data_IF_553409118999
#
_entry.id   IF_553409118999
#
_cell.length_a   1.000
_cell.length_b   1.000
_cell.length_c   1.000
_cell.angle_alpha   90.00
_cell.angle_beta   90.00
_cell.angle_gamma   90.00
#
_symmetry.space_group_name_H-M   'P 1'
#
loop_
_entity.id
_entity.type
_entity.pdbx_description
1 polymer ?
#
# COMPACT_ATOMS: atom_id res chain seq x y z
N UNK A 1 -34.13 -8.40 -8.16
CA UNK A 1 -33.59 -8.07 -7.19
C UNK A 1 -33.14 -7.16 -7.96
N UNK A 2 -32.84 -5.70 -6.72
CA UNK A 2 -32.19 -4.39 -6.99
C UNK A 2 -30.86 -4.44 -7.58
N UNK A 3 -29.88 -3.86 -8.49
CA UNK A 3 -28.41 -3.97 -8.73
C UNK A 3 -27.71 -3.27 -8.29
N UNK A 4 -27.06 -4.35 -7.59
CA UNK A 4 -25.96 -3.72 -6.23
C UNK A 4 -24.73 -3.96 -6.99
N UNK A 5 -23.66 -2.95 -6.47
CA UNK A 5 -22.17 -2.72 -6.36
C UNK A 5 -21.78 -4.10 -6.06
N UNK A 6 -20.34 -3.70 -5.87
CA UNK A 6 -19.47 -5.25 -5.33
C UNK A 6 -19.58 -4.67 -3.78
N UNK A 7 -19.66 -3.18 -3.45
CA UNK A 7 -19.50 -3.19 -2.16
C UNK A 7 -20.41 -3.16 -1.12
N UNK A 8 -21.85 -2.92 -1.72
CA UNK A 8 -22.79 -3.45 -1.38
C UNK A 8 -23.14 -4.97 -1.44
N UNK A 9 -22.62 -6.10 -2.32
CA UNK A 9 -22.73 -7.26 -2.34
C UNK A 9 -21.86 -7.73 -0.68
N UNK A 10 -20.56 -7.22 -0.89
CA UNK A 10 -19.74 -7.36 0.24
C UNK A 10 -20.46 -6.90 1.61
N UNK A 11 -20.65 -5.76 1.43
CA UNK A 11 -21.30 -5.62 2.73
C UNK A 11 -22.69 -6.06 3.86
N UNK A 12 -23.30 -5.84 2.53
CA UNK A 12 -24.81 -7.17 2.98
C UNK A 12 -24.41 -8.57 3.18
N UNK A 13 -23.76 -9.70 2.74
CA UNK A 13 -23.50 -10.51 2.99
C UNK A 13 -22.71 -10.70 4.59
N UNK A 14 -21.86 -9.54 5.14
CA UNK A 14 -21.23 -9.42 6.41
C UNK A 14 -22.14 -8.89 7.37
N UNK A 15 -23.27 -8.31 7.29
CA UNK A 15 -24.38 -7.94 7.82
C UNK A 15 -24.51 -8.44 8.63
N UNK A 16 -24.48 -8.72 10.17
CA UNK A 16 -25.12 -9.38 11.09
C UNK A 16 -26.44 -9.08 11.40
N UNK A 17 -26.39 -7.35 11.94
CA UNK A 17 -27.65 -6.78 12.41
C UNK A 17 -27.30 -5.40 11.85
N UNK A 18 -28.42 -4.58 11.54
CA UNK A 18 -28.50 -3.12 11.64
C UNK A 18 -28.92 -2.70 12.72
N UNK A 19 -28.79 -1.32 13.17
CA UNK A 19 -29.45 -0.61 14.45
C UNK A 19 -30.14 -0.15 13.51
N UNK A 20 -31.23 0.80 14.83
CA UNK A 20 -32.08 2.16 14.31
C UNK A 20 -31.43 2.76 13.67
N UNK A 21 -30.51 3.26 14.38
CA UNK A 21 -29.25 5.00 13.36
C UNK A 21 -28.45 4.16 12.28
N UNK A 22 -28.76 2.93 11.50
CA UNK A 22 -28.06 2.82 10.62
C UNK A 22 -26.88 1.90 10.64
N UNK A 23 -26.00 1.90 12.22
CA UNK A 23 -24.92 1.53 12.02
C UNK A 23 -25.36 -0.04 12.05
N UNK A 24 -24.31 -0.68 11.52
CA UNK A 24 -24.44 -2.68 11.56
C UNK A 24 -23.28 -2.99 11.78
N UNK A 25 -23.54 -4.19 12.88
CA UNK A 25 -22.85 -4.80 13.42
C UNK A 25 -22.33 -6.00 11.50
N UNK A 26 -20.48 -5.89 11.75
CA UNK A 26 -20.32 -6.36 10.62
C UNK A 26 -19.49 -7.31 11.04
N UNK A 27 -19.86 -8.80 10.15
CA UNK A 27 -18.89 -10.18 10.57
C UNK A 27 -17.65 -9.59 9.83
N UNK A 28 -16.59 -10.58 10.09
CA UNK A 28 -15.00 -10.00 9.62
C UNK A 28 -14.22 -11.10 10.04
N UNK A 29 -14.18 -11.77 9.02
CA UNK A 29 -13.20 -12.95 8.18
C UNK A 29 -12.00 -13.19 8.42
N UNK A 30 -11.29 -12.60 8.07
CA UNK A 30 -9.96 -12.07 8.51
C UNK A 30 -9.48 -11.11 9.21
N UNK A 31 -8.58 -10.93 10.27
CA UNK A 31 -7.65 -10.15 11.00
C UNK A 31 -6.35 -10.09 10.75
N UNK A 32 -5.51 -9.36 10.90
CA UNK A 32 -4.28 -8.94 10.48
C UNK A 32 -3.50 -8.18 11.54
N UNK A 33 -2.84 -8.75 12.34
CA UNK A 33 -2.27 -8.23 13.18
C UNK A 33 -0.40 -8.21 13.13
N UNK A 34 -0.58 -6.81 13.63
CA UNK A 34 1.08 -6.36 13.94
C UNK A 34 1.47 -6.08 15.40
N UNK A 35 2.77 -5.61 15.73
CA UNK A 35 3.34 -5.41 16.83
C UNK A 35 3.08 -3.71 16.89
N UNK A 36 2.31 -2.67 16.18
CA UNK A 36 2.49 -1.71 16.83
C UNK A 36 1.06 -1.55 17.60
N UNK A 37 0.06 -1.88 16.55
CA UNK A 37 -1.43 -1.91 17.46
C UNK A 37 -2.20 -2.57 18.28
N UNK A 38 -1.28 -4.19 18.29
CA UNK A 38 -1.61 -4.93 19.19
C UNK A 38 -1.67 -4.91 20.54
N UNK A 39 -0.51 -4.53 21.28
CA UNK A 39 -0.48 -4.81 22.68
C UNK A 39 -1.25 -4.39 23.52
N UNK A 40 -2.37 -3.14 23.33
CA UNK A 40 -3.26 -2.99 24.10
C UNK A 40 -4.24 -3.47 24.24
N UNK A 41 -4.85 -4.10 22.97
CA UNK A 41 -6.00 -4.97 23.05
C UNK A 41 -5.92 -6.31 23.19
N UNK A 42 -4.45 -6.57 23.30
CA UNK A 42 -4.36 -8.13 24.03
C UNK A 42 -4.20 -7.88 25.98
N UNK A 43 -3.56 -6.97 25.72
CA UNK A 43 -4.35 -6.34 27.47
C UNK A 43 -5.48 -6.21 28.14
N UNK A 44 -6.57 -5.60 26.65
CA UNK A 44 -7.95 -5.43 27.34
C UNK A 44 -8.23 -6.96 27.72
N UNK A 45 -8.02 -8.01 26.44
CA UNK A 45 -8.85 -9.14 26.34
C UNK A 45 -7.97 -9.97 27.85
N UNK A 46 -7.11 -9.51 28.36
CA UNK A 46 -6.59 -10.39 29.83
C UNK A 46 -7.62 -9.52 30.84
N UNK A 47 -7.32 -8.28 31.37
CA UNK A 47 -8.47 -7.53 32.04
C UNK A 47 -9.68 -8.01 31.87
N UNK A 48 -10.42 -7.84 30.83
CA UNK A 48 -11.39 -8.72 30.00
C UNK A 48 -11.92 -10.25 30.72
N UNK A 49 -10.58 -10.95 30.66
CA UNK A 49 -11.10 -12.46 31.20
C UNK A 49 -11.17 -13.18 29.60
N UNK A 50 -11.23 -12.52 28.59
CA UNK A 50 -11.47 -12.80 27.24
C UNK A 50 -10.36 -13.57 26.42
N UNK A 51 -10.65 -14.42 25.87
CA UNK A 51 -9.74 -14.95 24.38
C UNK A 51 -10.29 -14.72 22.85
N UNK A 52 -9.16 -14.84 22.15
CA UNK A 52 -10.02 -14.73 20.65
C UNK A 52 -10.85 -15.27 20.33
N UNK A 53 -12.02 -15.17 20.31
CA UNK A 53 -13.29 -15.57 19.56
C UNK A 53 -12.39 -17.05 18.48
N UNK A 54 -12.07 -16.47 17.34
CA UNK A 54 -11.81 -17.69 16.46
C UNK A 54 -10.23 -16.95 16.05
N UNK A 55 -9.13 -18.19 17.11
CA UNK A 55 -7.93 -17.82 16.68
C UNK A 55 -7.46 -18.24 15.49
N UNK A 56 -7.97 -19.37 14.48
CA UNK A 56 -7.45 -19.18 13.01
C UNK A 56 -7.81 -18.72 12.20
N UNK A 57 -8.56 -17.29 12.30
CA UNK A 57 -8.82 -16.34 11.38
C UNK A 57 -8.01 -15.33 12.01
N UNK A 58 -6.86 -15.23 12.53
CA UNK A 58 -5.85 -14.09 13.07
C UNK A 58 -4.67 -14.83 12.78
N UNK A 59 -4.23 -13.87 11.46
CA UNK A 59 -2.44 -14.16 11.36
C UNK A 59 -1.81 -12.99 11.38
N UNK A 60 -0.64 -12.99 12.16
CA UNK A 60 0.31 -12.08 13.02
C UNK A 60 1.44 -11.51 12.24
N UNK A 61 2.53 -10.78 12.08
CA UNK A 61 3.81 -10.96 11.81
C UNK A 61 4.05 -9.54 12.57
N UNK A 62 5.65 -9.47 12.59
CA UNK A 62 6.03 -8.18 13.31
C UNK A 62 6.26 -7.36 12.17
N UNK A 63 6.48 -6.23 11.87
CA UNK A 63 6.90 -5.58 10.12
C UNK A 63 7.37 -4.06 10.23
N UNK A 64 7.00 -3.65 11.38
CA UNK A 64 7.13 -2.21 11.39
C UNK A 64 8.36 -1.72 11.94
N UNK A 65 8.47 -2.64 12.87
CA UNK A 65 10.04 -2.22 14.12
C UNK A 65 11.29 -3.34 13.89
N UNK A 66 11.13 -3.79 12.71
CA UNK A 66 12.15 -4.78 12.63
C UNK A 66 13.12 -4.47 12.18
N UNK A 67 14.42 -4.56 12.20
CA UNK A 67 15.66 -3.74 11.44
C UNK A 67 15.25 -4.42 10.23
N UNK A 68 16.29 -4.01 8.92
CA UNK A 68 16.21 -4.37 8.04
C UNK A 68 17.77 -4.46 7.23
N UNK A 69 18.67 -4.29 8.05
CA UNK A 69 20.00 -4.83 7.83
C UNK A 69 20.25 -5.71 9.21
N UNK A 70 22.07 -6.48 9.13
CA UNK A 70 21.91 -7.67 9.64
C UNK A 70 20.65 -8.16 11.14
N UNK A 71 19.80 -9.19 11.11
CA UNK A 71 19.53 -9.49 12.40
C UNK A 71 20.08 -10.39 13.27
N UNK A 72 21.38 -10.60 12.89
CA UNK A 72 21.86 -11.73 13.91
C UNK A 72 22.05 -11.31 15.08
N UNK A 73 22.30 -9.59 15.62
CA UNK A 73 22.48 -9.02 16.77
C UNK A 73 20.78 -9.00 16.96
N UNK A 74 19.74 -9.65 16.50
CA UNK A 74 18.53 -9.29 17.17
C UNK A 74 18.26 -7.31 16.70
N UNK A 75 17.02 -7.25 17.74
CA UNK A 75 16.60 -5.71 17.82
C UNK A 75 17.07 -5.02 18.65
N UNK A 76 18.41 -3.64 18.34
CA UNK A 76 19.02 -2.88 19.03
C UNK A 76 18.27 -1.88 19.74
N UNK A 77 17.40 -1.39 18.95
CA UNK A 77 16.29 -0.25 19.48
C UNK A 77 15.23 -1.02 21.09
N UNK A 78 15.41 -0.58 22.24
CA UNK A 78 14.82 -1.50 23.34
C UNK A 78 13.16 -1.48 22.94
N UNK A 79 12.73 -0.10 22.55
CA UNK A 79 11.42 -0.19 22.83
C UNK A 79 10.39 -1.37 21.42
N UNK A 80 11.38 -1.28 20.15
CA UNK A 80 11.27 -1.62 19.18
C UNK A 80 10.93 -2.95 19.36
N UNK A 81 11.97 -3.82 19.91
CA UNK A 81 12.31 -5.07 21.00
C UNK A 81 11.19 -5.39 21.60
N UNK A 82 10.57 -4.66 22.26
CA UNK A 82 9.70 -4.71 23.58
C UNK A 82 8.24 -5.05 22.70
N UNK A 83 8.35 -4.23 21.66
CA UNK A 83 6.70 -4.39 20.89
C UNK A 83 7.09 -5.76 19.57
N UNK A 84 8.11 -6.08 19.84
CA UNK A 84 8.34 -7.40 18.83
C UNK A 84 8.10 -8.39 19.83
N UNK A 85 8.49 -8.69 20.80
CA UNK A 85 8.64 -9.90 21.88
C UNK A 85 7.35 -9.41 22.46
N UNK A 86 6.45 -8.81 22.68
CA UNK A 86 5.11 -8.34 23.49
C UNK A 86 4.35 -9.18 21.91
N UNK A 87 4.51 -9.07 20.55
CA UNK A 87 3.50 -9.47 19.75
C UNK A 87 3.94 -10.98 19.84
N UNK A 88 5.35 -11.52 20.09
CA UNK A 88 5.63 -13.13 20.04
C UNK A 88 4.75 -13.59 20.76
N UNK A 89 5.27 -13.03 22.42
CA UNK A 89 4.05 -13.62 23.69
C UNK A 89 2.86 -14.06 23.47
N UNK A 90 2.14 -12.72 23.26
CA UNK A 90 0.52 -12.56 22.61
C UNK A 90 0.31 -13.31 21.93
N UNK A 91 0.66 -13.93 20.86
CA UNK A 91 0.78 -14.85 19.44
C UNK A 91 0.66 -16.14 20.29
N UNK A 92 1.78 -16.58 21.01
CA UNK A 92 2.11 -17.84 21.73
C UNK A 92 0.88 -18.28 22.98
N UNK A 93 1.03 -17.13 23.66
CA UNK A 93 -0.49 -17.06 25.00
C UNK A 93 -1.54 -17.84 24.00
N UNK A 94 -1.89 -16.95 23.15
CA UNK A 94 -3.52 -17.09 22.12
C UNK A 94 -3.36 -18.09 21.79
N UNK A 95 -2.43 -18.56 21.25
CA UNK A 95 -2.14 -19.60 19.56
C UNK A 95 -3.00 -19.31 18.57
N UNK A 96 -2.39 -18.45 18.63
CA UNK A 96 -2.37 -17.58 17.19
C UNK A 96 -0.99 -18.06 16.59
N UNK A 97 -1.01 -17.90 14.88
CA UNK A 97 -0.75 -17.99 13.63
C UNK A 97 0.32 -17.03 13.64
N UNK A 98 1.69 -16.90 13.70
CA UNK A 98 2.56 -15.89 13.65
C UNK A 98 3.54 -16.19 12.90
N UNK A 99 4.32 -15.24 11.82
CA UNK A 99 5.25 -15.44 11.02
C UNK A 99 6.59 -14.62 11.87
N UNK A 100 7.26 -15.18 12.87
CA UNK A 100 8.46 -14.51 13.88
C UNK A 100 9.10 -13.67 12.74
N UNK A 101 10.03 -12.93 13.09
CA UNK A 101 11.27 -12.28 12.38
C UNK A 101 11.72 -13.26 11.79
N UNK A 102 12.45 -14.24 12.39
CA UNK A 102 13.28 -15.60 11.59
C UNK A 102 12.48 -16.15 10.68
N UNK A 103 11.13 -16.38 10.61
CA UNK A 103 10.29 -17.08 9.35
C UNK A 103 10.68 -16.29 7.77
N UNK A 104 10.65 -17.54 6.97
CA UNK A 104 11.07 -16.74 5.76
C UNK A 104 9.91 -16.54 5.29
N UNK A 105 8.89 -16.64 5.86
CA UNK A 105 6.97 -15.56 4.97
C UNK A 105 6.77 -14.37 5.79
N UNK A 106 7.79 -14.05 6.87
CA UNK A 106 7.91 -12.95 7.57
C UNK A 106 8.12 -11.54 6.27
N UNK A 107 7.35 -10.85 6.48
CA UNK A 107 7.44 -9.46 5.99
C UNK A 107 6.08 -8.50 6.12
N UNK A 108 5.85 -7.62 5.25
CA UNK A 108 4.95 -6.43 5.83
C UNK A 108 3.95 -7.58 5.73
N UNK A 109 2.83 -6.94 6.51
CA UNK A 109 1.35 -7.12 6.93
C UNK A 109 0.50 -7.62 5.57
N UNK A 110 1.01 -6.38 4.56
CA UNK A 110 -0.11 -6.41 3.32
C UNK A 110 0.40 -7.25 2.31
N UNK A 111 1.79 -7.37 2.25
CA UNK A 111 2.40 -8.35 1.49
C UNK A 111 2.02 -9.96 2.10
N UNK A 112 2.44 -10.35 2.91
CA UNK A 112 2.01 -11.60 3.51
C UNK A 112 0.79 -12.34 3.64
N UNK A 113 -0.64 -11.28 4.26
CA UNK A 113 -1.53 -12.17 3.89
C UNK A 113 -2.17 -12.36 2.28
N UNK A 114 -1.88 -11.61 1.26
CA UNK A 114 -1.87 -12.14 -0.38
C UNK A 114 -1.32 -12.77 -0.41
N UNK A 115 0.05 -12.47 -0.36
CA UNK A 115 1.36 -13.65 -0.63
C UNK A 115 0.96 -15.00 -0.07
N UNK A 116 0.39 -15.49 0.95
CA UNK A 116 0.11 -16.42 1.64
C UNK A 116 -1.40 -16.79 1.08
N UNK A 117 -2.26 -16.44 0.27
CA UNK A 117 -3.30 -16.71 0.01
C UNK A 117 -4.56 -16.48 1.55
N UNK A 118 -3.94 -16.08 2.30
CA UNK A 118 -5.12 -15.40 3.78
C UNK A 118 -6.08 -14.01 3.54
N UNK A 119 -5.84 -13.94 2.23
CA UNK A 119 -6.56 -12.82 1.32
C UNK A 119 -7.40 -13.27 0.64
N UNK A 120 -8.73 -13.79 0.58
CA UNK A 120 -9.31 -14.29 -0.34
C UNK A 120 -10.57 -13.09 -0.83
N UNK A 121 -11.64 -13.50 -2.27
CA UNK A 121 -12.31 -12.85 -2.63
C UNK A 121 -13.72 -12.97 -1.63
N UNK A 122 -14.32 -11.96 -1.80
CA UNK A 122 -15.59 -11.96 -0.93
C UNK A 122 -15.39 -11.85 1.20
N UNK A 123 -14.25 -11.82 1.18
CA UNK A 123 -13.93 -11.74 2.69
C UNK A 123 -13.77 -10.00 3.14
N UNK A 124 -14.21 -10.20 4.22
CA UNK A 124 -14.01 -8.65 5.39
C UNK A 124 -12.67 -8.93 5.63
N UNK A 125 -11.69 -8.07 5.70
CA UNK A 125 -10.35 -8.31 6.21
C UNK A 125 -10.03 -6.56 7.04
N UNK A 126 -9.72 -6.91 8.10
CA UNK A 126 -9.39 -5.90 9.30
C UNK A 126 -7.85 -5.59 9.79
N UNK A 127 -7.30 -4.89 9.99
CA UNK A 127 -5.96 -4.69 10.37
C UNK A 127 -5.61 -3.43 11.22
N UNK A 128 -4.94 -2.86 12.58
CA UNK A 128 -4.41 -2.15 13.08
C UNK A 128 -3.57 -0.73 12.15
N UNK A 129 -3.92 -0.86 10.75
CA UNK A 129 -3.18 -0.24 10.13
C UNK A 129 -4.01 0.07 8.70
N UNK A 130 -3.52 1.75 8.45
CA UNK A 130 -4.96 2.10 7.27
C UNK A 130 -4.52 1.47 5.96
N UNK A 131 -3.04 1.35 5.50
CA UNK A 131 -3.03 0.56 4.15
C UNK A 131 -3.69 -1.05 4.16
N UNK A 132 -4.30 -1.82 4.76
CA UNK A 132 -5.64 -2.47 4.54
C UNK A 132 -6.82 -2.60 3.33
N UNK A 133 -6.99 -1.48 3.23
CA UNK A 133 -7.33 -1.57 1.87
C UNK A 133 -6.88 -2.06 0.33
N UNK A 134 -5.14 -2.32 0.38
CA UNK A 134 -4.90 -3.06 -0.22
C UNK A 134 -5.48 -4.57 -0.70
N UNK A 135 -6.37 -5.27 0.40
CA UNK A 135 -6.41 -6.46 0.16
C UNK A 135 -7.92 -6.56 -0.82
N UNK A 136 -8.74 -5.35 -0.56
CA UNK A 136 -9.43 -4.91 -1.85
C UNK A 136 -9.31 -5.49 -2.80
N UNK A 137 -8.16 -5.09 -3.74
CA UNK A 137 -7.67 -5.60 -5.01
C UNK A 137 -8.05 -7.37 -5.07
N UNK A 138 -8.45 -8.12 -4.37
CA UNK A 138 -8.92 -9.13 -4.62
C UNK A 138 -10.43 -9.01 -3.94
N UNK A 139 -11.28 -8.27 -4.79
CA UNK A 139 -12.81 -8.17 -4.20
C UNK A 139 -13.06 -8.38 -2.64
N UNK A 140 -12.45 -8.17 -1.91
CA UNK A 140 -12.52 -8.31 -0.43
C UNK A 140 -12.95 -6.80 -0.24
N UNK A 141 -13.97 -6.48 1.51
CA UNK A 141 -14.08 -5.44 2.06
C UNK A 141 -12.98 -5.57 2.78
N UNK A 142 -12.00 -4.74 2.96
CA UNK A 142 -10.83 -4.27 3.51
C UNK A 142 -10.70 -2.85 3.77
N UNK A 143 -10.89 -2.86 5.26
CA UNK A 143 -10.05 -1.19 5.89
C UNK A 143 -9.84 -1.54 7.48
N UNK A 144 -8.78 -0.43 7.43
CA UNK A 144 -8.22 -0.37 8.98
C UNK A 144 -8.96 -0.05 9.74
N UNK A 145 -8.10 -0.31 11.13
CA UNK A 145 -9.20 -0.36 12.41
C UNK A 145 -8.54 0.41 13.25
N UNK A 146 -8.97 1.00 14.35
CA UNK A 146 -8.04 1.73 15.80
C UNK A 146 -7.88 0.03 16.70
N UNK A 147 -6.87 0.96 17.64
CA UNK A 147 -6.55 -0.30 18.64
C UNK A 147 -7.54 -1.13 19.46
N UNK A 148 -8.80 0.15 19.60
CA UNK A 148 -9.90 -0.61 20.75
C UNK A 148 -10.85 -1.51 19.93
N UNK A 149 -10.60 -1.50 18.34
CA UNK A 149 -11.95 -1.79 17.88
C UNK A 149 -10.88 -3.42 16.97
N UNK A 150 -9.46 -3.37 17.67
CA UNK A 150 -8.44 -4.96 17.17
C UNK A 150 -8.83 -5.80 18.42
N UNK A 151 -9.02 -5.16 19.67
CA UNK A 151 -9.71 -5.83 20.88
C UNK A 151 -11.15 -6.40 20.62
N UNK A 152 -12.08 -5.64 20.08
CA UNK A 152 -12.86 -5.83 19.88
C UNK A 152 -13.01 -7.03 18.61
N UNK A 153 -12.96 -7.00 17.84
CA UNK A 153 -12.69 -7.91 16.64
C UNK A 153 -12.14 -9.06 17.03
N UNK A 154 -11.19 -9.35 17.98
CA UNK A 154 -10.04 -10.39 18.62
C UNK A 154 -11.47 -10.89 19.48
N UNK A 155 -12.16 -10.21 20.45
CA UNK A 155 -13.04 -10.88 21.15
C UNK A 155 -14.68 -11.37 20.94
N UNK A 156 -14.71 -11.24 19.23
CA UNK A 156 -16.22 -11.16 19.00
C UNK A 156 -16.13 -11.13 17.88
N UNK A 157 -15.18 -11.13 16.36
CA UNK A 157 -15.13 -11.13 15.39
C UNK A 157 -16.13 -10.50 14.59
N UNK A 158 -16.67 -9.61 15.27
CA UNK A 158 -17.45 -8.75 14.91
C UNK A 158 -17.06 -7.08 14.90
N UNK A 159 -17.39 -6.00 14.23
CA UNK A 159 -17.56 -4.41 14.35
C UNK A 159 -18.57 -3.75 13.99
N UNK A 160 -18.94 -2.66 14.98
CA UNK A 160 -20.01 -1.81 14.66
C UNK A 160 -19.05 -0.58 13.28
N UNK A 161 -19.93 -0.87 12.17
CA UNK A 161 -20.05 0.32 11.27
C UNK A 161 -21.19 0.98 10.70
N UNK A 162 -20.61 2.20 9.89
CA UNK A 162 -21.38 2.59 9.41
C UNK A 162 -21.20 2.40 7.27
N UNK A 163 -22.37 2.48 6.55
CA UNK A 163 -22.04 1.72 5.30
C UNK A 163 -21.85 2.69 4.89
N UNK A 164 -20.85 2.94 4.08
CA UNK A 164 -20.33 4.47 3.00
C UNK A 164 -21.46 4.19 2.12
N UNK A 165 -20.64 5.46 1.23
CA UNK A 165 -21.18 5.17 -0.16
C UNK A 165 -20.53 4.83 -1.36
N UNK A 166 -21.27 4.69 -2.41
CA UNK A 166 -20.09 3.66 -3.39
C UNK A 166 -19.74 4.67 -3.92
N UNK A 167 -18.44 4.94 -5.04
CA UNK A 167 -17.62 5.74 -6.24
C UNK A 167 -16.98 4.94 -6.46
N UNK A 168 -17.70 5.05 -8.13
CA UNK A 168 -16.91 4.54 -8.84
C UNK A 168 -15.77 5.23 -9.88
N UNK A 169 -14.35 5.09 -9.59
CA UNK A 169 -13.16 5.67 -10.70
C UNK A 169 -12.74 5.03 -11.48
N UNK A 170 -13.25 4.62 -12.88
CA UNK A 170 -12.96 4.19 -14.19
C UNK A 170 -11.65 4.93 -14.61
N UNK A 171 -10.58 4.25 -15.08
CA UNK A 171 -10.04 4.49 -15.41
C UNK A 171 -9.79 3.84 -17.26
N UNK A 172 -9.93 4.12 -18.04
CA UNK A 172 -10.30 3.86 -19.80
C UNK A 172 -9.63 3.60 -20.70
N UNK A 173 -9.29 3.17 -21.44
CA UNK A 173 -8.62 2.51 -22.47
C UNK A 173 -7.02 2.27 -21.74
N UNK A 174 -5.98 2.25 -22.41
CA UNK A 174 -4.46 1.89 -22.49
C UNK A 174 -3.24 2.75 -22.00
N UNK A 175 -2.81 2.55 -20.94
CA UNK A 175 -2.03 3.33 -20.45
C UNK A 175 -0.32 3.25 -21.52
N UNK A 176 -0.07 4.31 -21.74
CA UNK A 176 1.46 4.46 -22.31
C UNK A 176 2.73 3.82 -21.93
N UNK A 177 3.65 3.34 -22.49
CA UNK A 177 4.69 2.62 -22.18
C UNK A 177 5.42 3.36 -20.53
N UNK A 178 6.14 2.41 -20.09
CA UNK A 178 6.59 3.20 -19.01
C UNK A 178 5.32 3.87 -17.43
N UNK A 179 4.47 3.82 -18.13
CA UNK A 179 3.31 3.73 -16.92
C UNK A 179 3.04 2.93 -16.08
N UNK A 180 3.11 3.08 -14.71
CA UNK A 180 2.55 1.69 -13.65
C UNK A 180 1.29 1.68 -13.02
N UNK A 181 1.27 0.98 -11.94
CA UNK A 181 -0.02 1.01 -11.38
C UNK A 181 -0.42 2.17 -10.05
N UNK A 182 1.54 2.41 -9.81
CA UNK A 182 1.18 3.49 -9.03
C UNK A 182 1.73 5.09 -9.67
N UNK A 183 1.83 5.02 -11.03
CA UNK A 183 1.62 6.55 -11.35
C UNK A 183 -0.22 6.33 -11.59
N UNK A 184 -0.54 5.77 -12.41
CA UNK A 184 -2.21 5.88 -12.14
C UNK A 184 -3.08 6.46 -10.58
N UNK A 185 -2.34 5.65 -9.57
CA UNK A 185 -3.75 6.10 -8.49
C UNK A 185 -2.91 7.06 -8.10
N UNK A 186 -2.01 7.70 -8.50
CA UNK A 186 -1.05 9.20 -8.20
C UNK A 186 -2.10 10.04 -8.83
N UNK A 187 -2.29 10.27 -10.12
CA UNK A 187 -3.24 10.35 -11.04
C UNK A 187 -4.17 10.72 -10.75
N UNK A 188 -4.99 9.50 -9.97
CA UNK A 188 -6.12 9.83 -9.17
C UNK A 188 -6.34 10.69 -8.26
N UNK A 189 -5.42 10.32 -7.49
CA UNK A 189 -5.64 11.58 -6.22
C UNK A 189 -4.89 12.39 -6.65
N UNK A 190 -4.47 13.20 -7.47
CA UNK A 190 -4.19 14.12 -7.91
C UNK A 190 -5.20 15.00 -8.66
N UNK A 191 -6.21 14.20 -9.47
CA UNK A 191 -7.90 14.53 -9.82
C UNK A 191 -8.75 14.98 -8.40
N UNK A 192 -8.65 14.03 -7.98
CA UNK A 192 -10.09 13.90 -6.55
C UNK A 192 -9.79 14.59 -5.11
N UNK A 193 -8.16 14.55 -4.95
CA UNK A 193 -8.02 15.15 -3.84
C UNK A 193 -7.97 14.44 -2.52
N UNK A 194 -7.09 14.42 -1.59
CA UNK A 194 -6.86 13.45 -0.77
C UNK A 194 -8.32 13.60 0.18
N UNK A 195 -9.31 14.32 0.32
CA UNK A 195 -10.63 14.29 0.57
C UNK A 195 -11.70 13.92 -0.15
N UNK A 196 -11.47 13.42 -1.49
CA UNK A 196 -12.31 13.82 -2.22
C UNK A 196 -13.01 12.06 -2.26
N UNK A 197 -12.27 10.94 -1.48
CA UNK A 197 -13.13 9.32 -1.20
C UNK A 197 -13.79 9.47 0.15
N UNK A 198 -13.84 10.55 0.71
CA UNK A 198 -13.91 10.76 2.36
C UNK A 198 -15.72 10.68 2.72
N UNK A 199 -16.05 9.48 3.07
CA UNK A 199 -17.45 8.75 3.30
C UNK A 199 -17.97 7.83 1.94
N UNK A 200 -16.85 7.46 0.90
CA UNK A 200 -16.78 6.56 0.11
C UNK A 200 -16.02 5.02 0.40
N UNK A 201 -16.68 4.17 -0.39
CA UNK A 201 -16.16 2.89 -0.68
C UNK A 201 -15.99 3.18 -1.81
N UNK A 202 -14.44 2.66 -2.78
CA UNK A 202 -13.73 3.02 -4.14
C UNK A 202 -13.97 1.99 -4.70
N UNK A 203 -14.67 1.60 -5.93
CA UNK A 203 -14.19 0.30 -6.82
C UNK A 203 -13.39 0.90 -8.03
N UNK A 204 -12.17 0.24 -8.73
CA UNK A 204 -11.50 1.14 -9.46
C UNK A 204 -12.02 -0.06 -10.58
N UNK A 205 -12.35 0.04 -11.50
CA UNK A 205 -12.84 -0.30 -12.61
C UNK A 205 -12.25 0.41 -14.13
N UNK A 206 -12.61 0.13 -15.28
CA UNK A 206 -11.79 0.85 -16.53
C UNK A 206 -10.90 -0.58 -17.40
N UNK A 207 -10.86 -0.24 -18.23
CA UNK A 207 -9.70 -1.37 -19.10
C UNK A 207 -8.59 -1.32 -18.83
N UNK A 208 -8.01 0.19 -18.29
CA UNK A 208 -6.42 0.15 -17.83
C UNK A 208 -6.52 -0.27 -16.33
N UNK A 209 -8.08 -0.63 -15.60
CA UNK A 209 -7.16 -1.27 -14.31
C UNK A 209 -7.55 -2.92 -14.34
N UNK A 210 -8.49 -2.97 -15.14
CA UNK A 210 -8.93 -4.43 -15.52
C UNK A 210 -7.34 -5.65 -16.44
N UNK A 211 -6.66 -4.25 -16.90
CA UNK A 211 -5.67 -4.69 -17.81
C UNK A 211 -4.07 -4.89 -16.94
N UNK A 212 -4.75 -4.47 -14.96
CA UNK A 212 -3.48 -4.42 -14.26
C UNK A 212 -3.08 -6.07 -13.81
N UNK A 213 -1.93 -6.42 -12.97
CA UNK A 213 -1.47 -7.35 -12.79
C UNK A 213 -1.80 -6.91 -11.39
N UNK A 214 -2.15 -8.50 -10.55
CA UNK A 214 -2.61 -8.36 -8.97
C UNK A 214 -1.68 -7.76 -8.32
N UNK A 215 -0.69 -7.21 -8.76
CA UNK A 215 0.19 -6.36 -7.72
C UNK A 215 0.04 -5.10 -7.68
N UNK A 216 -0.12 -4.89 -9.52
CA UNK A 216 -0.61 -3.47 -9.93
C UNK A 216 -1.77 -3.05 -9.31
N UNK A 217 -3.20 -3.99 -8.78
CA UNK A 217 -4.16 -3.70 -8.60
C UNK A 217 -3.71 -3.67 -6.44
N UNK A 218 -2.99 -4.52 -6.15
CA UNK A 218 -2.77 -3.99 -4.54
C UNK A 218 -2.52 -2.28 -4.72
N UNK A 219 -1.39 -2.20 -5.29
CA UNK A 219 -1.15 -0.63 -5.65
C UNK A 219 -1.67 0.66 -5.73
N UNK A 220 -2.98 0.51 -6.52
CA UNK A 220 -3.84 0.75 -6.42
C UNK A 220 -4.98 1.28 -5.05
N UNK A 221 -5.36 -0.34 -4.80
CA UNK A 221 -6.43 -0.27 -3.87
C UNK A 221 -5.27 0.01 -2.21
N UNK A 222 -4.17 0.03 -2.17
CA UNK A 222 -3.52 0.33 -0.93
C UNK A 222 -3.50 1.85 -0.60
N UNK A 223 -3.32 2.19 -1.80
CA UNK A 223 -3.62 4.33 -2.07
C UNK A 223 -4.55 4.63 -2.12
N UNK A 224 -6.05 3.81 -1.73
CA UNK A 224 -7.44 4.55 -1.69
C UNK A 224 -7.81 5.43 -0.55
N UNK A 225 -6.88 4.99 0.58
CA UNK A 225 -6.64 5.85 1.78
C UNK A 225 -6.33 7.23 1.44
N UNK A 226 -5.37 7.25 1.11
CA UNK A 226 -4.67 8.27 0.56
C UNK A 226 -5.38 9.58 -0.13
N UNK A 227 -6.55 8.92 -0.60
CA UNK A 227 -7.82 9.80 -0.96
C UNK A 227 -8.58 9.81 0.22
N UNK A 228 -8.76 9.56 0.90
CA UNK A 228 -9.40 9.25 1.72
C UNK A 228 -10.97 8.60 1.98
N UNK A 229 -10.70 7.33 1.27
CA UNK A 229 -11.50 6.52 1.23
C UNK A 229 -11.11 5.81 2.15
N UNK A 230 -12.74 4.64 2.66
CA UNK A 230 -12.52 4.05 3.31
C UNK A 230 -12.22 2.65 3.13
N UNK A 231 -12.40 2.63 1.66
CA UNK A 231 -12.09 1.15 1.06
C UNK A 231 -11.97 1.43 -0.31
N UNK A 232 -10.75 0.45 -0.90
CA UNK A 232 -10.52 0.58 -2.18
C UNK A 232 -10.38 -1.07 -2.86
N UNK A 233 -11.75 -1.11 -3.66
CA UNK A 233 -11.74 -2.50 -4.58
C UNK A 233 -11.61 -2.74 -5.64
N UNK A 234 -11.27 -3.46 -6.39
CA UNK A 234 -11.53 -4.36 -7.42
C UNK A 234 -11.91 -5.68 -8.07
N UNK A 235 -12.91 -5.42 -8.81
CA UNK A 235 -13.58 -6.33 -9.20
C UNK A 235 -12.58 -8.15 -9.82
N UNK A 236 -13.57 -9.44 -9.35
CA UNK A 236 -12.99 -10.46 -9.38
C UNK A 236 -13.09 -10.71 -10.88
N UNK A 237 -11.60 -11.37 -11.48
CA UNK A 237 -11.51 -11.51 -12.38
C UNK A 237 -10.56 -13.06 -12.82
N UNK A 238 -10.34 -13.42 -13.95
CA UNK A 238 -9.03 -14.29 -14.42
C UNK A 238 -8.23 -14.24 -13.15
N UNK A 239 -7.41 -12.72 -13.32
CA UNK A 239 -5.72 -12.34 -12.52
C UNK A 239 -6.22 -12.61 -11.27
N UNK A 240 -7.27 -12.40 -10.45
CA UNK A 240 -7.09 -12.37 -9.23
C UNK A 240 -7.27 -14.35 -9.27
N UNK A 241 -8.24 -15.19 -9.23
CA UNK A 241 -8.27 -16.45 -9.37
C UNK A 241 -6.75 -16.84 -9.54
N UNK A 242 -6.28 -16.34 -10.66
CA UNK A 242 -4.94 -17.31 -11.16
C UNK A 242 -3.83 -17.04 -10.17
N UNK A 243 -3.85 -15.52 -9.54
CA UNK A 243 -3.26 -15.28 -8.41
C UNK A 243 -3.09 -16.04 -6.93
N UNK A 244 -4.62 -16.04 -6.58
CA UNK A 244 -4.55 -17.02 -5.92
C UNK A 244 -4.22 -18.70 -5.49
N UNK A 245 -4.70 -19.35 -7.03
CA UNK A 245 -4.33 -20.63 -7.21
C UNK A 245 -2.89 -21.41 -6.79
N UNK A 246 -2.78 -22.49 -5.72
CA UNK A 246 -2.11 -22.64 -5.15
C UNK A 246 -1.21 -21.96 -3.68
N UNK A 247 -1.84 -21.03 -3.73
CA UNK A 247 -1.87 -20.41 -2.12
C UNK A 247 -1.86 -21.26 -1.16
N UNK A 248 -0.92 -21.18 0.27
CA UNK A 248 -1.01 -21.97 0.81
C UNK A 248 -2.41 -21.82 1.88
N UNK A 249 -3.21 -20.89 1.89
CA UNK A 249 -4.44 -20.42 2.44
C UNK A 249 -5.42 -20.62 1.96
N UNK A 250 -5.36 -20.97 0.32
CA UNK A 250 -6.14 -21.01 -0.79
C UNK A 250 -7.17 -22.07 -0.57
N UNK A 251 -8.50 -22.30 -0.44
CA UNK A 251 -9.06 -23.89 -0.71
C UNK A 251 -8.39 -24.49 -2.04
N UNK A 252 -8.47 -25.62 -2.06
CA UNK A 252 -7.94 -26.66 -2.94
C UNK A 252 -9.02 -27.93 -3.74
N UNK A 253 -8.90 -28.59 -4.82
CA UNK A 253 -9.83 -29.48 -5.04
C UNK A 253 -10.92 -28.60 -5.74
N UNK A 254 -12.21 -29.85 -5.09
CA UNK A 254 -13.65 -29.20 -5.14
C UNK A 254 -14.16 -28.11 -4.26
N UNK A 255 -13.17 -27.70 -3.16
CA UNK A 255 -13.38 -26.56 -2.29
C UNK A 255 -13.60 -25.35 -3.35
N UNK A 256 -12.22 -25.53 -4.31
CA UNK A 256 -11.25 -24.17 -4.82
C UNK A 256 -12.80 -23.67 -6.50
N UNK A 257 -13.09 -24.85 -7.07
CA UNK A 257 -14.18 -24.93 -7.94
C UNK A 257 -15.45 -24.34 -7.66
N UNK A 258 -15.69 -24.51 -6.21
CA UNK A 258 -17.28 -23.89 -5.28
C UNK A 258 -16.51 -22.69 -4.86
N UNK A 259 -15.28 -22.41 -4.65
CA UNK A 259 -15.37 -21.10 -4.40
C UNK A 259 -15.11 -20.18 -5.74
N UNK A 260 -14.45 -20.72 -6.83
CA UNK A 260 -14.26 -19.99 -8.26
C UNK A 260 -15.79 -19.27 -8.33
N UNK A 261 -16.70 -20.09 -8.44
CA UNK A 261 -18.24 -20.16 -8.66
C UNK A 261 -18.37 -18.78 -7.97
N UNK A 262 -18.31 -18.75 -6.88
CA UNK A 262 -18.96 -17.65 -6.01
C UNK A 262 -18.10 -16.58 -6.25
N UNK A 263 -16.87 -16.69 -6.29
CA UNK A 263 -16.07 -15.14 -6.58
C UNK A 263 -16.35 -14.60 -7.70
N UNK A 264 -16.45 -15.37 -8.89
CA UNK A 264 -17.20 -14.97 -10.23
C UNK A 264 -18.35 -14.01 -10.26
N UNK A 265 -18.91 -13.78 -8.94
CA UNK A 265 -20.20 -13.13 -8.70
C UNK A 265 -19.42 -11.77 -7.92
N UNK A 266 -18.25 -11.87 -7.66
CA UNK A 266 -17.90 -10.73 -7.07
C UNK A 266 -17.41 -9.59 -8.23
N UNK A 267 -18.74 -8.54 -8.57
CA UNK A 267 -18.57 -7.54 -9.36
C UNK A 267 -19.58 -6.87 -9.37
N UNK A 268 -19.68 -5.80 -9.74
CA UNK A 268 -20.99 -4.51 -9.67
C UNK A 268 -21.66 -4.92 -10.93
N UNK A 269 -23.20 -5.09 -10.62
CA UNK A 269 -24.12 -5.50 -11.69
C UNK A 269 -24.14 -4.43 -12.73
N UNK A 270 -24.67 -4.64 -14.04
CA UNK A 270 -24.59 -3.53 -14.79
C UNK A 270 -24.94 -2.42 -14.72
N UNK A 271 -26.53 -2.53 -14.00
CA UNK A 271 -27.20 -1.19 -13.89
C UNK A 271 -27.18 -0.84 -12.30
N UNK A 272 -25.83 -1.10 -11.44
CA UNK A 272 -25.94 -0.88 -10.28
C UNK A 272 -25.56 0.83 -10.42
N UNK A 273 -25.95 1.13 -9.27
CA UNK A 273 -25.92 2.68 -8.91
C UNK A 273 -24.72 3.53 -8.11
N UNK A 274 -23.53 4.50 -8.63
CA UNK A 274 -22.81 4.45 -8.04
C UNK A 274 -23.60 6.23 -7.75
N UNK A 275 -22.69 6.46 -5.97
CA UNK A 275 -23.46 7.75 -5.42
C UNK A 275 -21.93 8.94 -6.16
N UNK A 276 -21.36 8.12 -6.63
CA UNK A 276 -20.06 9.59 -7.82
C UNK A 276 -19.60 8.29 -8.36
N UNK A 277 -19.65 9.22 -9.77
CA UNK A 277 -18.24 8.57 -10.66
C UNK A 277 -17.24 9.43 -10.96
N UNK A 278 -15.93 8.60 -11.39
CA UNK A 278 -14.67 9.63 -12.30
C UNK A 278 -14.49 8.72 -12.98
N UNK A 279 -14.04 9.72 -13.83
CA UNK A 279 -13.49 8.89 -15.49
C UNK A 279 -12.33 9.63 -15.65
N UNK A 280 -11.24 8.66 -16.06
CA UNK A 280 -9.68 9.21 -16.54
C UNK A 280 -9.63 8.89 -17.51
N UNK A 281 -9.14 9.37 -18.56
CA UNK A 281 -8.30 8.80 -19.56
C UNK A 281 -7.01 8.48 -19.36
N UNK A 282 -6.84 7.13 -19.70
CA UNK A 282 -5.49 6.20 -18.99
C UNK A 282 -4.41 6.57 -19.94
N UNK A 283 -4.65 6.96 -21.50
CA UNK A 283 -3.94 7.22 -22.71
C UNK A 283 -3.13 9.55 -22.11
N UNK A 284 -3.72 9.55 -21.23
CA UNK A 284 -3.35 10.92 -20.65
C UNK A 284 -2.31 10.99 -19.44
N UNK A 285 -2.66 9.99 -18.87
CA UNK A 285 -1.56 9.62 -17.69
C UNK A 285 0.37 9.54 -17.93
N UNK A 286 0.81 10.29 -17.61
CA UNK A 286 2.25 10.70 -17.55
C UNK A 286 3.28 9.71 -16.34
N UNK A 287 4.50 9.66 -16.15
CA UNK A 287 5.03 9.07 -15.28
C UNK A 287 4.65 10.62 -13.97
N UNK A 288 4.20 10.45 -12.38
CA UNK A 288 3.91 11.28 -11.65
C UNK A 288 4.83 11.46 -10.64
N UNK A 289 5.41 12.81 -10.26
CA UNK A 289 5.92 12.94 -9.24
C UNK A 289 5.33 13.71 -8.41
N UNK A 290 5.49 13.63 -6.83
CA UNK A 290 4.84 14.57 -5.51
C UNK A 290 5.85 15.28 -5.86
N UNK A 291 5.27 16.97 -5.54
CA UNK A 291 6.07 18.22 -5.59
C UNK A 291 6.16 18.46 -4.13
N UNK A 292 5.07 18.47 -3.15
CA UNK A 292 4.88 18.80 -1.93
C UNK A 292 4.27 17.76 -1.35
N UNK A 293 3.97 18.40 0.24
CA UNK A 293 3.89 17.21 1.67
C UNK A 293 2.39 16.18 1.62
N UNK A 294 1.49 16.50 0.33
CA UNK A 294 0.45 15.71 0.18
C UNK A 294 0.33 14.45 -0.84
N UNK A 295 -0.19 13.85 -0.98
CA UNK A 295 -0.38 12.82 -1.96
C UNK A 295 -0.98 13.56 -3.73
N UNK A 296 -1.92 14.58 -2.91
CA UNK A 296 -2.42 15.43 -4.04
C UNK A 296 -1.49 16.28 -4.92
N UNK A 297 -0.55 16.21 -3.95
CA UNK A 297 0.21 17.69 -4.45
C UNK A 297 1.29 17.28 -5.57
N UNK A 298 0.99 16.49 -6.46
CA UNK A 298 1.40 15.60 -7.47
C UNK A 298 1.49 15.99 -9.03
N UNK A 299 2.60 16.01 -9.86
CA UNK A 299 2.98 16.46 -11.45
C UNK A 299 2.94 15.74 -12.61
N UNK A 300 2.75 15.77 -13.60
CA UNK A 300 3.65 14.57 -14.52
C UNK A 300 5.62 15.51 -14.02
N UNK A 301 6.11 14.35 -14.97
CA UNK A 301 7.50 14.25 -14.70
C UNK A 301 8.13 15.51 -15.80
N UNK A 302 7.40 15.44 -16.70
CA UNK A 302 7.82 17.02 -18.03
C UNK A 302 7.15 18.41 -17.45
N UNK A 303 6.52 18.18 -16.10
CA UNK A 303 6.12 19.50 -15.93
C UNK A 303 6.96 19.74 -14.69
N UNK A 304 6.74 21.39 -14.35
CA UNK A 304 7.47 22.22 -13.49
C UNK A 304 6.16 22.23 -11.81
N UNK A 305 6.95 22.99 -10.50
CA UNK A 305 6.47 22.70 -9.52
C UNK A 305 5.45 23.84 -9.81
N UNK A 306 4.18 23.79 -9.29
CA UNK A 306 3.07 24.40 -9.44
C UNK A 306 3.42 25.96 -8.75
N UNK A 307 2.65 27.08 -9.40
CA UNK A 307 2.59 28.58 -8.54
C UNK A 307 1.42 28.70 -8.08
N UNK A 308 1.76 28.74 -6.18
CA UNK A 308 0.48 29.30 -5.49
C UNK A 308 -0.21 30.07 -6.24
N UNK A 309 0.47 31.43 -6.73
CA UNK A 309 0.09 32.75 -7.00
C UNK A 309 -0.89 32.80 -8.18
N UNK A 310 -1.07 31.55 -9.13
CA UNK A 310 -2.30 31.32 -9.82
C UNK A 310 -3.27 30.68 -9.50
N UNK A 311 -3.63 30.36 -7.99
CA UNK A 311 -4.66 29.73 -7.16
C UNK A 311 -5.40 30.59 -6.98
N UNK A 312 -6.70 30.60 -7.43
CA UNK A 312 -7.89 31.32 -6.27
C UNK A 312 -8.17 31.03 -5.32
N UNK A 313 -8.17 29.49 -4.87
CA UNK A 313 -8.19 29.38 -3.41
C UNK A 313 -6.91 29.48 -2.71
N UNK A 314 -7.24 30.52 -1.83
CA UNK A 314 -6.39 31.39 -0.67
C UNK A 314 -6.22 30.40 0.09
N UNK A 315 -7.45 29.10 0.59
CA UNK A 315 -6.93 28.42 1.63
C UNK A 315 -5.99 27.56 0.91
N UNK A 316 -6.20 27.09 -0.06
CA UNK A 316 -5.29 25.81 -1.26
C UNK A 316 -3.81 26.69 -1.33
N UNK A 317 -3.94 27.96 -1.78
CA UNK A 317 -2.61 28.36 -2.28
C UNK A 317 -1.79 28.32 -0.99
N UNK A 318 -2.23 28.77 0.33
CA UNK A 318 -1.34 28.97 1.72
C UNK A 318 -0.81 28.10 1.86
N UNK A 319 -1.83 26.37 1.85
CA UNK A 319 -1.30 25.36 1.63
C UNK A 319 0.35 25.01 1.29
N UNK A 320 -0.13 25.28 -0.64
CA UNK A 320 0.80 25.18 -1.02
C UNK A 320 2.30 26.18 -0.93
N UNK A 321 2.02 27.39 -0.61
CA UNK A 321 3.28 28.21 -0.12
C UNK A 321 4.24 27.28 1.24
N UNK A 322 3.23 26.90 1.81
CA UNK A 322 3.92 26.35 3.38
C UNK A 322 4.60 25.00 2.86
N UNK A 323 3.92 23.94 2.02
CA UNK A 323 4.36 22.82 1.31
C UNK A 323 5.63 22.90 0.55
N UNK A 324 5.88 24.11 -0.49
CA UNK A 324 7.13 24.86 -0.66
C UNK A 324 8.06 25.03 -0.28
N UNK A 325 7.95 25.71 0.99
CA UNK A 325 8.62 25.98 1.71
C UNK A 325 9.61 24.86 2.74
N UNK A 326 8.84 23.88 2.70
CA UNK A 326 9.44 22.48 3.78
C UNK A 326 9.71 21.48 3.11
N UNK A 327 9.74 21.84 1.60
CA UNK A 327 10.27 21.02 0.57
C UNK A 327 11.20 21.64 -0.03
N UNK A 328 11.47 23.03 0.05
CA UNK A 328 12.42 23.65 -0.25
C UNK A 328 12.64 23.71 -2.17
N UNK A 329 11.45 24.05 -2.91
CA UNK A 329 11.28 24.14 -3.98
C UNK A 329 10.74 25.48 -4.46
N UNK A 330 10.84 26.14 -5.77
CA UNK A 330 10.68 27.46 -6.04
C UNK A 330 9.80 26.55 -6.85
N UNK A 331 8.33 27.65 -6.95
CA UNK A 331 7.59 27.84 -7.94
C UNK A 331 8.17 27.71 -9.53
N UNK A 332 7.74 27.36 -10.68
CA UNK A 332 8.28 27.08 -12.04
C UNK A 332 9.89 26.45 -12.10
N UNK A 333 9.96 25.34 -10.70
CA UNK A 333 11.21 24.53 -10.87
C UNK A 333 10.46 23.75 -12.05
N UNK A 334 11.37 23.03 -12.79
CA UNK A 334 11.25 21.87 -13.61
C UNK A 334 11.41 20.38 -12.92
N UNK A 335 10.68 19.92 -12.47
CA UNK A 335 10.64 18.63 -12.15
C UNK A 335 12.05 17.59 -12.70
N UNK A 336 11.81 17.54 -13.35
CA UNK A 336 13.52 16.98 -13.64
C UNK A 336 14.89 17.53 -13.56
N UNK A 337 14.59 18.49 -12.79
CA UNK A 337 15.77 19.51 -12.07
C UNK A 337 16.38 18.99 -10.69
N UNK A 338 14.86 18.36 -10.23
CA UNK A 338 14.93 18.52 -8.71
C UNK A 338 15.89 17.31 -8.09
N UNK A 339 16.96 17.76 -7.51
CA UNK A 339 18.30 16.94 -7.55
C UNK A 339 17.99 16.14 -5.56
N UNK A 340 18.24 14.92 -5.83
CA UNK A 340 17.59 13.92 -4.99
C UNK A 340 18.89 13.74 -3.80
N UNK A 341 18.96 13.34 -2.29
CA UNK A 341 20.00 12.68 -1.82
C UNK A 341 19.74 10.90 -1.89
N UNK A 342 18.69 10.61 -1.63
CA UNK A 342 18.35 9.62 -1.26
C UNK A 342 17.53 8.26 -2.16
N UNK A 343 17.36 7.33 -1.88
CA UNK A 343 16.03 6.73 -2.82
C UNK A 343 15.57 5.49 -2.09
N UNK A 344 13.89 5.15 -1.96
CA UNK A 344 13.89 4.55 -1.28
C UNK A 344 12.81 3.39 -2.12
N UNK A 345 13.54 2.09 -2.35
CA UNK A 345 12.14 1.06 -3.18
C UNK A 345 11.85 0.34 -1.96
N UNK A 346 10.18 0.10 -1.73
CA UNK A 346 9.75 -0.32 -0.84
C UNK A 346 8.55 -0.19 -0.52
N UNK A 347 7.82 -0.19 0.59
CA UNK A 347 6.88 -0.41 1.50
C UNK A 347 5.38 -1.59 0.94
N UNK A 348 5.00 -1.43 1.83
CA UNK A 348 3.21 -2.21 1.24
C UNK A 348 2.37 -1.62 -0.09
N UNK A 349 3.12 -0.80 -0.38
CA UNK A 349 2.79 -0.04 -1.98
C UNK A 349 3.53 -0.65 -3.20
N UNK A 350 4.83 -0.79 -2.80
CA UNK A 350 5.94 -1.02 -4.02
C UNK A 350 6.93 -1.89 -3.68
N UNK A 351 6.89 -2.93 -2.78
CA UNK A 351 8.03 -4.09 -2.60
C UNK A 351 7.67 -5.63 -2.81
N UNK A 352 6.90 -5.61 -3.74
CA UNK A 352 6.39 -7.15 -4.39
C UNK A 352 7.40 -7.80 -5.63
N UNK A 353 7.67 -8.82 -5.84
CA UNK A 353 8.75 -9.08 -6.79
C UNK A 353 8.58 -8.49 -8.21
N UNK A 354 7.07 -7.91 -9.05
CA UNK A 354 6.78 -7.03 -9.79
C UNK A 354 7.68 -5.99 -9.88
N UNK A 355 7.36 -5.06 -8.90
CA UNK A 355 7.80 -3.76 -8.54
C UNK A 355 9.84 -3.59 -8.44
N UNK A 356 10.05 -4.81 -7.66
CA UNK A 356 11.67 -5.56 -7.91
C UNK A 356 12.12 -5.29 -9.35
N UNK A 357 11.46 -6.13 -10.04
CA UNK A 357 12.06 -6.41 -11.61
C UNK A 357 11.96 -5.36 -12.22
N UNK A 358 10.55 -4.59 -12.37
CA UNK A 358 10.39 -2.94 -12.80
C UNK A 358 11.63 -1.92 -12.57
N UNK A 359 12.63 -2.07 -11.27
CA UNK A 359 13.27 -1.31 -10.84
C UNK A 359 14.41 -1.77 -11.35
N UNK A 360 14.79 -3.28 -11.16
CA UNK A 360 16.43 -3.66 -11.71
C UNK A 360 16.58 -3.86 -13.32
N UNK A 361 15.30 -3.29 -13.90
CA UNK A 361 15.37 -3.51 -15.22
C UNK A 361 16.05 -2.18 -15.86
N UNK A 362 15.57 -0.86 -14.99
CA UNK A 362 16.17 0.25 -15.60
C UNK A 362 17.84 0.43 -15.07
N UNK A 363 17.86 -0.22 -13.65
CA UNK A 363 19.47 0.25 -13.04
C UNK A 363 20.54 -0.92 -14.11
N UNK A 364 20.03 -2.46 -14.64
CA UNK A 364 21.11 -3.18 -15.11
C UNK A 364 22.16 -2.23 -15.76
N UNK A 365 23.21 -3.32 -15.50
CA UNK A 365 24.18 -2.34 -16.59
C UNK A 365 25.03 -0.63 -16.11
N UNK A 366 23.74 -0.14 -14.60
CA UNK A 366 24.13 1.15 -15.02
C UNK A 366 24.12 1.39 -13.51
N UNK A 367 24.87 3.11 -12.89
CA UNK A 367 25.64 2.67 -11.47
C UNK A 367 24.97 3.88 -11.19
N UNK A 368 24.64 3.96 -9.35
CA UNK A 368 23.81 5.12 -8.91
C UNK A 368 24.67 6.21 -9.14
N UNK A 369 24.02 7.53 -9.35
CA UNK A 369 24.98 8.70 -9.33
C UNK A 369 25.88 9.02 -8.02
N UNK A 370 26.72 9.99 -8.10
CA UNK A 370 27.68 10.39 -7.19
C UNK A 370 27.26 11.24 -5.88
N UNK A 371 25.70 12.02 -6.31
CA UNK A 371 25.07 12.67 -5.29
C UNK A 371 23.94 11.72 -4.41
N UNK A 372 23.61 10.73 -4.65
CA UNK A 372 23.05 10.01 -4.04
C UNK A 372 23.82 9.52 -2.79
N UNK A 373 23.66 9.96 -1.55
CA UNK A 373 23.68 9.46 0.06
C UNK A 373 23.62 7.88 -0.07
N UNK A 374 22.28 7.57 -0.48
CA UNK A 374 21.52 6.42 0.00
C UNK A 374 21.04 5.76 -1.05
N UNK A 375 20.45 5.02 -1.79
CA UNK A 375 20.00 4.19 -2.28
C UNK A 375 19.70 2.56 -1.78
N UNK A 376 18.36 2.67 -1.69
CA UNK A 376 18.02 1.45 -1.07
C UNK A 376 16.82 0.61 -1.29
N UNK A 377 16.61 -1.03 -0.93
CA UNK A 377 15.57 -1.87 -1.98
C UNK A 377 15.21 -2.73 -0.59
N UNK A 378 14.21 -2.32 -0.20
CA UNK A 378 13.55 -3.46 1.06
C UNK A 378 12.12 -3.96 0.58
N UNK A 379 12.63 -5.66 -0.13
CA UNK A 379 12.06 -7.00 -0.15
C UNK A 379 10.57 -6.93 0.61
N UNK A 380 9.51 -6.47 0.09
CA UNK A 380 7.75 -6.83 1.05
C UNK A 380 7.59 -8.10 1.50
N UNK A 381 8.62 -9.42 1.30
CA UNK A 381 8.44 -10.57 2.07
C UNK A 381 9.63 -11.09 2.06
N UNK A 382 10.37 -12.20 3.16
CA UNK A 382 11.48 -13.52 2.91
C UNK A 382 11.18 -14.11 1.58
N UNK A 383 10.11 -14.29 1.43
CA UNK A 383 9.30 -14.92 0.40
C UNK A 383 10.09 -13.96 -1.14
N UNK A 384 9.48 -12.76 -1.34
CA UNK A 384 10.02 -12.14 -2.16
C UNK A 384 11.40 -11.94 -2.41
N UNK A 385 11.96 -11.46 -0.98
CA UNK A 385 13.17 -11.09 -1.06
C UNK A 385 14.07 -12.85 -1.60
N UNK A 386 13.75 -14.34 -0.99
CA UNK A 386 14.22 -15.53 -1.71
C UNK A 386 13.96 -15.39 -3.28
N UNK A 387 12.97 -14.93 -3.88
CA UNK A 387 12.68 -15.32 -5.62
C UNK A 387 13.16 -14.20 -6.20
N UNK A 388 13.67 -13.16 -5.64
CA UNK A 388 14.66 -11.85 -6.47
C UNK A 388 16.17 -11.90 -6.15
N UNK A 389 16.30 -12.79 -5.19
CA UNK A 389 17.76 -13.50 -5.06
C UNK A 389 17.75 -14.71 -6.41
N UNK A 390 16.75 -15.65 -6.49
CA UNK A 390 16.92 -16.64 -6.94
C UNK A 390 16.84 -16.15 -8.98
N UNK A 391 16.23 -15.24 -9.21
CA UNK A 391 16.18 -14.59 -9.90
C UNK A 391 17.44 -12.95 -10.37
N UNK A 392 18.26 -13.18 -9.58
CA UNK A 392 19.33 -12.05 -9.45
C UNK A 392 18.83 -10.76 -9.62
N UNK A 393 18.32 -10.44 -8.95
CA UNK A 393 17.51 -9.07 -8.92
C UNK A 393 18.58 -8.35 -8.35
N UNK A 394 18.69 -8.87 -6.60
CA UNK A 394 19.53 -8.35 -5.78
C UNK A 394 21.19 -8.46 -5.92
N UNK A 395 21.75 -8.74 -7.15
CA UNK A 395 23.12 -8.59 -8.23
C UNK A 395 22.96 -7.43 -8.77
N UNK A 396 22.08 -7.03 -9.55
CA UNK A 396 21.60 -6.32 -10.23
C UNK A 396 21.75 -4.92 -9.68
N UNK A 397 21.10 -4.86 -8.33
CA UNK A 397 20.89 -3.47 -7.60
C UNK A 397 21.63 -3.40 -6.74
N UNK A 398 23.23 -4.40 -6.21
CA UNK A 398 24.07 -4.54 -5.79
C UNK A 398 25.20 -3.84 -6.48
N UNK A 399 24.92 -4.35 -7.74
CA UNK A 399 25.99 -3.68 -8.67
C UNK A 399 25.74 -2.32 -9.15
N UNK A 400 24.38 -1.81 -8.66
CA UNK A 400 24.49 -0.50 -9.33
C UNK A 400 24.78 0.12 -8.52
N UNK A 401 24.72 -0.01 -7.00
CA UNK A 401 25.67 0.82 -5.76
C UNK A 401 24.30 0.74 -5.04
N UNK A 402 23.15 -0.21 -5.06
CA UNK A 402 22.08 0.10 -3.84
C UNK A 402 22.75 -0.82 -2.56
N UNK A 403 22.17 -0.48 -1.61
CA UNK A 403 21.84 -1.50 -0.67
C UNK A 403 20.47 -2.41 -0.41
N UNK A 404 20.90 -4.00 -0.63
CA UNK A 404 20.24 -4.91 -0.21
C UNK A 404 19.70 -4.66 0.88
N UNK A 405 17.93 -4.65 1.25
CA UNK A 405 18.04 -4.96 2.54
C UNK A 405 17.44 -6.18 3.00
N UNK A 406 16.85 -6.49 4.69
CA UNK A 406 16.18 -7.31 5.29
C UNK A 406 14.09 -6.91 5.02
N UNK A 407 13.21 -7.84 4.91
CA UNK A 407 11.88 -7.27 4.69
C UNK A 407 11.47 -6.28 5.79
N UNK A 408 10.51 -5.29 6.00
CA UNK A 408 9.83 -4.88 6.65
C UNK A 408 9.53 -3.20 6.15
N UNK A 409 9.06 -2.88 6.97
CA UNK A 409 8.27 -1.67 6.78
C UNK A 409 9.38 -0.19 6.29
N UNK A 410 10.38 -0.54 6.99
CA UNK A 410 11.93 0.32 6.85
C UNK A 410 11.21 2.07 6.48
N UNK A 411 11.71 2.23 5.85
CA UNK A 411 11.74 4.34 5.26
C UNK A 411 10.01 4.65 5.48
N UNK A 412 9.63 3.65 5.42
CA UNK A 412 7.65 3.80 5.05
C UNK A 412 7.22 4.90 6.26
N UNK A 413 7.64 4.58 7.47
CA UNK A 413 6.88 5.01 8.26
C UNK A 413 8.36 5.35 9.47
N UNK A 414 9.49 5.21 9.21
CA UNK A 414 10.96 5.42 9.57
C UNK A 414 11.08 4.92 11.43
N UNK A 415 10.36 3.90 11.42
CA UNK A 415 10.32 3.71 12.96
C UNK A 415 11.25 2.39 13.33
N UNK A 416 12.34 2.35 12.55
CA UNK A 416 13.46 1.68 12.78
C UNK A 416 14.34 3.17 12.73
N UNK A 417 15.84 2.38 12.22
CA UNK A 417 16.45 3.25 11.61
C UNK A 417 16.91 4.02 10.51
N UNK A 418 15.98 3.73 9.40
CA UNK A 418 15.94 3.73 8.04
C UNK A 418 15.15 4.93 8.06
N UNK A 419 15.75 6.03 7.86
CA UNK A 419 14.84 7.36 8.15
C UNK A 419 16.18 8.55 6.95
N UNK A 420 14.78 9.98 7.21
CA UNK A 420 15.68 10.83 6.06
C UNK A 420 16.49 11.72 7.35
N UNK A 421 17.38 12.09 7.25
CA UNK A 421 18.11 13.79 8.06
C UNK A 421 17.33 14.47 7.86
N UNK A 422 17.19 15.71 8.40
CA UNK A 422 16.45 16.77 8.22
C UNK A 422 16.82 17.79 6.84
N UNK A 423 16.12 18.23 5.46
CA UNK A 423 16.13 18.36 4.73
C UNK A 423 16.86 17.74 3.42
N UNK A 424 17.01 16.43 4.07
CA UNK A 424 17.94 15.12 2.55
C UNK A 424 16.02 15.14 2.46
N UNK A 425 16.24 14.99 0.61
CA UNK A 425 15.45 15.10 -0.12
C UNK A 425 15.10 13.33 -0.84
N UNK A 426 13.89 12.58 -0.89
CA UNK A 426 13.97 11.29 -0.97
C UNK A 426 13.14 10.88 -2.61
N UNK A 427 13.44 10.19 -3.07
CA UNK A 427 12.92 9.50 -4.63
C UNK A 427 11.92 8.13 -4.06
N UNK A 428 10.47 7.92 -3.87
CA UNK A 428 10.42 6.69 -2.79
C UNK A 428 9.18 6.22 -3.29
N UNK A 429 9.18 5.49 -3.24
CA UNK A 429 7.89 4.18 -3.81
C UNK A 429 7.19 4.06 -2.44
N UNK A 430 7.17 4.84 -1.04
CA UNK A 430 6.14 4.57 -0.13
C UNK A 430 4.78 5.52 -0.50
N UNK A 431 3.58 5.17 0.19
CA UNK A 431 2.37 5.64 -0.40
C UNK A 431 1.86 6.92 0.22
N UNK A 432 2.72 7.66 1.39
CA UNK A 432 2.71 8.96 2.22
C UNK A 432 3.88 9.57 1.99
N UNK A 433 3.57 10.94 2.11
CA UNK A 433 4.62 12.16 1.99
C UNK A 433 4.73 13.15 2.85
N UNK A 434 3.77 13.42 3.91
CA UNK A 434 3.67 14.13 4.71
C UNK A 434 4.84 14.54 5.69
N UNK A 435 4.81 15.85 6.45
CA UNK A 435 5.87 16.46 6.78
C UNK A 435 6.52 15.48 8.05
N UNK A 436 7.81 15.08 7.61
CA UNK A 436 8.26 13.95 9.01
C UNK A 436 8.13 12.87 8.71
N UNK A 437 7.68 12.22 7.61
CA UNK A 437 6.56 11.07 7.52
C UNK A 437 8.02 10.13 7.71
N UNK A 438 9.15 10.16 6.60
CA UNK A 438 10.37 9.41 6.67
C UNK A 438 11.29 10.07 7.27
N UNK A 439 11.17 10.59 8.46
CA UNK A 439 12.24 11.40 9.18
C UNK A 439 12.11 12.84 9.48
N UNK A 440 12.41 13.56 10.93
CA UNK A 440 11.86 14.73 10.72
C UNK A 440 12.68 15.59 10.17
N UNK A 441 11.56 16.77 9.36
CA UNK A 441 12.25 17.48 8.45
C UNK A 441 12.72 16.60 7.04
N UNK A 442 12.46 15.44 6.49
CA UNK A 442 12.69 14.93 5.62
C UNK A 442 12.03 15.24 4.29
N UNK A 443 12.45 15.29 3.16
CA UNK A 443 11.91 15.44 2.09
C UNK A 443 11.32 14.93 1.09
N UNK A 444 9.83 14.34 1.37
CA UNK A 444 9.80 12.62 0.21
C UNK A 444 9.31 13.40 -0.78
N UNK A 445 9.48 12.59 -2.09
CA UNK A 445 8.76 12.58 -3.44
C UNK A 445 8.10 11.37 -3.58
N UNK A 446 6.68 10.99 -4.13
CA UNK A 446 6.30 9.66 -4.45
C UNK A 446 6.56 9.58 -5.63
N UNK A 447 6.92 8.53 -5.93
CA UNK A 447 7.41 8.10 -7.67
C UNK A 447 7.20 6.58 -7.36
N UNK A 448 6.91 5.84 -8.72
CA UNK A 448 7.02 4.68 -9.06
C UNK A 448 8.71 3.84 -8.91
N UNK A 449 8.28 2.73 -9.05
CA UNK A 449 9.62 2.10 -8.28
C UNK A 449 10.40 2.09 -9.93
N UNK A 450 10.44 2.13 -10.89
CA UNK A 450 11.17 2.09 -11.79
C UNK A 450 11.77 3.54 -12.15
N UNK A 451 10.44 4.62 -11.94
CA UNK A 451 11.23 6.15 -11.63
C UNK A 451 12.34 6.59 -10.57
N UNK A 452 11.89 6.16 -9.32
CA UNK A 452 12.55 5.62 -8.22
C UNK A 452 14.05 5.68 -8.77
N UNK A 453 14.47 4.00 -9.56
CA UNK A 453 15.42 3.48 -10.02
C UNK A 453 15.79 4.56 -11.01
N UNK A 454 15.90 5.32 -11.97
CA UNK A 454 15.89 6.07 -12.74
C UNK A 454 16.21 7.57 -12.46
N UNK A 455 15.42 8.01 -10.96
CA UNK A 455 16.26 8.43 -10.23
C UNK A 455 17.85 8.38 -9.63
N UNK A 456 17.43 7.82 -8.83
CA UNK A 456 18.83 6.90 -8.71
C UNK A 456 19.78 6.83 -9.10
N UNK A 457 20.25 6.76 -10.58
CA UNK A 457 20.95 6.50 -11.54
C UNK A 457 21.42 7.70 -12.36
N UNK A 458 20.46 8.75 -12.34
CA UNK A 458 20.40 10.25 -12.90
C UNK A 458 21.03 10.83 -11.80
N UNK A 459 20.72 11.00 -10.78
CA UNK A 459 20.73 12.01 -9.29
C UNK A 459 19.76 13.25 -8.77
N UNK A 460 18.86 13.17 -9.97
CA UNK A 460 17.66 13.78 -10.25
C UNK A 460 16.73 12.95 -10.49
N UNK A 461 15.03 13.81 -10.82
CA UNK A 461 14.16 13.29 -11.22
C UNK A 461 14.31 13.30 -13.01
N UNK A 462 14.38 11.97 -13.86
CA UNK A 462 14.28 11.73 -14.94
C UNK A 462 13.05 11.27 -15.50
N UNK A 463 12.23 11.27 -16.28
CA UNK A 463 11.81 10.21 -17.08
C UNK A 463 12.18 9.11 -17.31
N UNK A 464 11.71 7.59 -16.87
CA UNK A 464 12.44 6.57 -16.65
C UNK A 464 12.39 6.14 -18.77
N UNK A 465 11.51 6.75 -19.49
CA UNK A 465 11.56 6.53 -21.09
C UNK A 465 12.60 7.19 -21.71
N UNK A 466 13.23 8.16 -21.21
CA UNK A 466 14.00 8.82 -21.50
C UNK A 466 15.67 8.37 -21.22
N UNK A 467 15.68 8.05 -20.02
CA UNK A 467 16.76 7.02 -19.81
C UNK A 467 16.79 6.13 -20.54
N UNK A 468 15.51 5.22 -20.78
CA UNK A 468 15.84 3.93 -21.18
C UNK A 468 16.48 3.88 -22.94
N UNK A 469 16.23 5.06 -23.14
CA UNK A 469 16.04 5.50 -25.08
C UNK A 469 17.51 5.86 -25.24
N UNK A 470 18.01 6.58 -24.23
CA UNK A 470 19.48 6.42 -24.61
C UNK A 470 20.71 5.57 -24.69
N UNK A 471 20.26 3.91 -24.57
CA UNK A 471 21.24 3.09 -24.77
C UNK A 471 21.79 2.58 -25.92
#
# INVERSE_FOLDING_TARGET
>A
MTARTLYDKLWDDHVVRTEEDGTALLYIDRHLVHEVTSPQAFEGLRIAGRKPWRADSVLAVPDHNVPTTDRSAGIEDPVARLQVRTLDNNCSEFGLTEFVMSDIRQGIVHVIGPEQGATLPGMTVVCGDSHTSTHGAFGALAFGIGTSEVEHVLATQCLLQKKSKNMLVSVDGHVNEGITAKDIVLAIIGEIGTAGGTGFAIEFGGDAIRALSMEGRMTVCNMAIEAGARAGMVAVDATTIEYINNRPYAPQGEMLDRAIENWQQLHSDTDAVFDKLVHIDAASIKPQVTWGTSPEMVVAINSVVPDPDTVEDHVKADGMRKALAYMGLEAGTPINQIAIDKVFIGSCTNSRIEDLRAAAKVVQGRKVARNIKLAMVVPGSGLVKQQAEEEGLDKAFLEAGFEWREPGCSMCLAMNADRLEPGERCASTSNRNFEGRQGQGGRTHLVSPAMAAAAAVAGHFVDVNDLMSHN
#
